data_IF_121090888970
#
_entry.id   IF_121090888970
#
_cell.length_a   1.000
_cell.length_b   1.000
_cell.length_c   1.000
_cell.angle_alpha   90.00
_cell.angle_beta   90.00
_cell.angle_gamma   90.00
#
_symmetry.space_group_name_H-M   'P 1'
#
loop_
_entity.id
_entity.type
_entity.pdbx_description
1 polymer ?
#
# COMPACT_ATOMS: atom_id res chain seq x y z
N UNK A 1 22.82 7.12 12.00
CA UNK A 1 21.10 7.64 12.45
C UNK A 1 22.07 9.13 13.04
N UNK A 2 20.69 10.03 12.74
CA UNK A 2 20.76 11.20 13.15
C UNK A 2 20.68 11.37 14.49
N UNK A 3 21.50 11.88 15.46
CA UNK A 3 21.33 12.19 16.89
C UNK A 3 20.93 13.36 16.95
N UNK A 4 20.67 14.13 16.61
CA UNK A 4 19.42 15.43 16.88
C UNK A 4 18.15 15.10 16.49
N UNK A 5 18.39 15.14 15.18
CA UNK A 5 16.81 15.23 14.22
C UNK A 5 16.25 14.16 13.66
N UNK A 6 15.06 14.03 13.45
CA UNK A 6 14.81 13.24 12.38
C UNK A 6 15.09 13.70 10.74
N UNK A 7 15.90 13.02 9.58
CA UNK A 7 15.97 13.57 8.34
C UNK A 7 14.55 13.95 7.76
N UNK A 8 14.77 15.39 6.84
CA UNK A 8 13.55 15.87 6.76
C UNK A 8 12.72 14.99 5.19
N UNK A 9 11.88 14.87 5.48
CA UNK A 9 11.25 14.28 4.28
C UNK A 9 10.97 15.00 3.32
N UNK A 10 11.69 14.41 2.03
CA UNK A 10 11.30 15.05 0.86
C UNK A 10 9.42 15.41 0.14
N UNK A 11 9.12 16.14 0.11
CA UNK A 11 7.98 16.29 -0.62
C UNK A 11 7.72 15.34 -1.61
N UNK A 12 6.62 14.47 -1.98
CA UNK A 12 6.16 13.77 -3.30
C UNK A 12 5.48 15.19 -4.38
N UNK A 13 6.08 15.00 -5.64
CA UNK A 13 5.22 15.70 -6.53
C UNK A 13 4.36 15.43 -7.15
N UNK A 14 3.21 15.77 -7.39
CA UNK A 14 2.10 15.39 -8.41
C UNK A 14 2.73 15.11 -9.54
N UNK A 15 1.81 14.01 -10.07
CA UNK A 15 1.79 13.12 -11.34
C UNK A 15 1.82 14.52 -12.14
N UNK A 16 2.63 14.91 -13.91
CA UNK A 16 2.13 15.66 -14.59
C UNK A 16 1.07 15.78 -15.20
N UNK A 17 0.85 14.23 -15.04
CA UNK A 17 -0.78 13.73 -16.19
C UNK A 17 -2.17 13.88 -15.40
N UNK A 18 -2.14 13.18 -14.25
CA UNK A 18 -3.48 12.97 -13.51
C UNK A 18 -2.82 14.09 -12.16
N UNK A 19 -2.50 14.67 -12.19
CA UNK A 19 -2.13 15.65 -10.78
C UNK A 19 -2.33 15.25 -9.40
N UNK A 20 -1.76 13.88 -8.90
CA UNK A 20 -2.64 12.89 -8.30
C UNK A 20 -0.92 12.60 -7.47
N UNK A 21 -0.41 13.26 -6.13
CA UNK A 21 0.27 12.81 -5.74
C UNK A 21 0.15 11.02 -5.16
N UNK A 22 -1.15 11.35 -5.34
CA UNK A 22 -0.85 8.69 -5.27
C UNK A 22 -0.77 8.14 -6.37
N UNK A 23 -0.89 8.74 -7.29
CA UNK A 23 -0.03 8.21 -9.01
C UNK A 23 1.45 8.20 -8.33
N UNK A 24 2.04 9.37 -8.29
CA UNK A 24 3.70 9.53 -8.40
C UNK A 24 4.13 8.58 -7.04
N UNK A 25 2.96 7.96 -6.13
CA UNK A 25 3.49 7.19 -4.61
C UNK A 25 3.37 6.00 -5.46
N UNK A 26 2.53 5.77 -6.35
CA UNK A 26 2.72 4.44 -7.01
C UNK A 26 3.58 3.90 -7.91
N UNK A 27 3.90 4.95 -9.09
CA UNK A 27 4.76 4.51 -9.25
C UNK A 27 6.19 4.53 -9.08
N UNK A 28 6.60 5.49 -8.01
CA UNK A 28 7.64 5.55 -7.58
C UNK A 28 8.06 3.87 -6.63
N UNK A 29 6.82 3.34 -5.85
CA UNK A 29 7.04 2.04 -5.57
C UNK A 29 7.00 0.84 -6.95
N UNK A 30 6.23 1.01 -7.95
CA UNK A 30 6.65 0.59 -9.06
C UNK A 30 7.68 0.23 -9.86
N UNK A 31 8.31 1.44 -9.58
CA UNK A 31 10.03 1.95 -10.49
C UNK A 31 11.16 0.73 -9.73
N UNK A 32 11.43 0.42 -10.80
CA UNK A 32 13.05 -0.25 -10.51
C UNK A 32 13.91 -0.12 -11.39
N UNK A 33 15.57 0.01 -10.84
CA UNK A 33 16.59 0.37 -11.14
C UNK A 33 16.67 1.97 -11.83
N UNK A 34 15.47 2.72 -11.09
CA UNK A 34 15.53 4.00 -11.36
C UNK A 34 14.63 4.28 -12.98
N UNK A 35 14.34 3.07 -13.55
CA UNK A 35 13.34 3.79 -14.92
C UNK A 35 12.02 4.39 -14.19
N UNK A 36 12.36 5.47 -14.16
CA UNK A 36 10.97 5.45 -14.10
C UNK A 36 9.98 6.19 -15.13
N UNK A 37 10.54 6.12 -16.55
CA UNK A 37 9.31 6.45 -17.67
C UNK A 37 8.68 4.93 -17.76
N UNK A 38 9.59 3.60 -17.73
CA UNK A 38 8.84 2.47 -17.47
C UNK A 38 7.92 2.15 -16.46
N UNK A 39 8.33 2.63 -15.34
CA UNK A 39 7.19 2.78 -13.83
C UNK A 39 5.91 3.39 -14.68
N UNK A 40 5.62 5.01 -15.04
CA UNK A 40 4.94 5.78 -15.53
C UNK A 40 3.63 5.14 -16.75
N UNK A 41 4.41 4.54 -17.61
CA UNK A 41 3.73 3.77 -18.41
C UNK A 41 2.66 2.77 -17.92
N UNK A 42 3.82 1.63 -17.07
CA UNK A 42 2.92 0.68 -16.68
C UNK A 42 1.99 0.86 -15.89
N UNK A 43 2.08 2.20 -15.04
CA UNK A 43 0.62 2.78 -14.06
C UNK A 43 -0.38 3.39 -14.77
N UNK A 44 -0.02 3.89 -15.87
CA UNK A 44 -0.76 4.78 -16.39
C UNK A 44 -1.94 3.62 -17.42
N UNK A 45 -0.98 2.43 -17.92
CA UNK A 45 -1.98 1.38 -18.53
C UNK A 45 -3.15 0.75 -17.85
N UNK A 46 -2.08 0.31 -16.49
CA UNK A 46 -3.12 -0.53 -15.61
C UNK A 46 -4.40 0.58 -15.00
N UNK A 47 -4.11 2.35 -15.05
CA UNK A 47 -5.12 2.94 -14.62
C UNK A 47 -6.22 2.93 -15.70
N UNK A 48 -5.76 3.23 -17.38
CA UNK A 48 -6.93 2.80 -17.85
C UNK A 48 -7.23 1.53 -18.22
N UNK A 49 -7.09 0.67 -17.91
CA UNK A 49 -7.81 -0.77 -18.04
C UNK A 49 -8.79 -0.40 -16.52
N UNK A 50 -8.28 -0.25 -15.39
CA UNK A 50 -9.14 -0.22 -14.30
C UNK A 50 -10.27 0.61 -14.89
N UNK A 51 -10.23 2.23 -14.98
CA UNK A 51 -11.22 2.75 -15.93
C UNK A 51 -12.30 2.20 -16.59
N UNK A 52 -11.84 1.67 -18.10
CA UNK A 52 -12.11 0.62 -18.59
C UNK A 52 -13.31 0.06 -18.31
N UNK A 53 -12.51 -0.81 -17.09
CA UNK A 53 -13.91 -1.82 -16.11
C UNK A 53 -14.88 -1.01 -15.14
N UNK A 54 -14.39 -0.22 -14.27
CA UNK A 54 -15.01 0.25 -13.33
C UNK A 54 -16.08 1.42 -13.59
N UNK A 55 -15.68 1.47 -15.14
CA UNK A 55 -16.29 3.13 -15.82
C UNK A 55 -16.25 4.24 -14.98
N UNK A 56 -14.98 4.44 -14.17
CA UNK A 56 -15.24 5.53 -12.88
C UNK A 56 -14.07 6.67 -13.50
N UNK A 57 -13.37 7.48 -13.41
CA UNK A 57 -12.56 8.36 -13.73
C UNK A 57 -11.09 7.60 -12.89
N UNK A 58 -9.89 7.31 -13.77
CA UNK A 58 -8.52 6.59 -13.08
C UNK A 58 -8.33 7.16 -11.64
N UNK A 59 -8.44 8.23 -10.90
CA UNK A 59 -7.66 8.48 -10.24
C UNK A 59 -8.44 8.33 -8.98
N UNK A 60 -10.03 8.31 -9.21
CA UNK A 60 -11.13 8.08 -7.90
C UNK A 60 -10.96 6.68 -7.74
N UNK A 61 -10.96 5.65 -9.13
CA UNK A 61 -11.10 4.43 -8.89
C UNK A 61 -9.53 3.92 -8.57
N UNK A 62 -8.55 4.58 -8.27
CA UNK A 62 -7.48 4.54 -7.90
C UNK A 62 -7.38 4.59 -6.00
N UNK A 63 -7.88 5.79 -5.56
CA UNK A 63 -8.53 6.08 -4.55
C UNK A 63 -9.38 5.00 -3.75
N UNK A 64 -10.34 4.77 -4.50
CA UNK A 64 -11.34 3.86 -3.55
C UNK A 64 -10.53 2.50 -3.03
N UNK A 65 -9.83 1.67 -4.55
CA UNK A 65 -8.90 0.42 -4.28
C UNK A 65 -7.78 0.81 -2.95
N UNK A 66 -7.01 1.76 -2.85
CA UNK A 66 -5.96 2.22 -2.13
C UNK A 66 -6.71 2.13 -0.32
N UNK A 67 -8.21 3.03 -0.41
CA UNK A 67 -9.08 3.03 0.72
C UNK A 67 -9.31 1.91 1.43
N UNK A 68 -9.93 0.67 0.36
CA UNK A 68 -9.72 -0.89 0.57
C UNK A 68 -8.50 -1.26 1.35
N UNK A 69 -7.34 -0.87 0.94
CA UNK A 69 -6.67 -1.61 1.24
C UNK A 69 -5.90 -1.12 2.26
N UNK A 70 -5.88 -0.07 2.99
CA UNK A 70 -5.44 0.99 3.67
C UNK A 70 -5.55 0.54 5.16
N UNK A 71 -4.51 -0.31 6.30
CA UNK A 71 -4.62 -1.01 7.56
C UNK A 71 -5.18 0.01 8.70
N UNK A 72 -5.92 -0.34 9.76
CA UNK A 72 -6.26 0.69 10.99
C UNK A 72 -5.45 0.08 11.72
N UNK A 73 -4.62 -1.23 11.80
CA UNK A 73 -3.38 -1.74 12.89
C UNK A 73 -2.58 -1.76 12.46
N UNK A 74 -1.56 -2.32 12.71
CA UNK A 74 -0.39 -3.31 13.03
C UNK A 74 0.01 -3.50 13.77
N UNK A 75 0.96 -5.07 13.67
CA UNK A 75 1.38 -5.54 14.67
C UNK A 75 2.93 -5.38 14.48
N UNK A 76 3.22 -4.90 16.00
CA UNK A 76 5.10 -4.71 16.34
C UNK A 76 5.14 -5.58 17.58
N UNK A 77 6.37 -5.74 17.33
CA UNK A 77 7.26 -6.69 18.29
C UNK A 77 7.49 -5.88 19.33
N UNK A 78 7.68 -6.35 20.49
CA UNK A 78 8.24 -5.50 21.64
C UNK A 78 8.92 -6.43 22.22
N UNK A 79 9.95 -6.19 23.10
CA UNK A 79 10.80 -7.19 23.98
C UNK A 79 10.26 -6.67 25.39
N UNK A 80 9.95 -7.52 26.57
CA UNK A 80 9.39 -7.49 28.18
C UNK A 80 10.06 -8.33 29.25
N UNK A 81 10.67 -8.01 29.86
CA UNK A 81 11.28 -8.63 30.96
C UNK A 81 11.91 -10.04 30.05
N UNK A 82 12.45 -10.04 28.70
CA UNK A 82 13.13 -10.96 28.09
C UNK A 82 12.35 -12.04 27.10
N UNK A 83 10.67 -11.81 27.07
CA UNK A 83 9.97 -12.40 26.09
C UNK A 83 9.65 -11.34 24.98
N UNK A 84 8.99 -11.67 23.87
CA UNK A 84 8.60 -10.42 22.80
C UNK A 84 7.79 -10.99 22.47
N UNK A 85 6.64 -10.46 22.62
CA UNK A 85 5.14 -9.58 22.47
C UNK A 85 4.91 -8.92 21.41
N UNK A 86 4.10 -9.45 20.47
CA UNK A 86 3.27 -9.04 19.22
C UNK A 86 2.33 -8.18 19.21
N UNK A 87 2.55 -6.46 19.76
CA UNK A 87 1.54 -5.34 20.36
C UNK A 87 0.85 -4.90 19.13
N UNK A 88 -0.51 -5.00 19.53
CA UNK A 88 -1.09 -4.45 18.20
C UNK A 88 -0.84 -2.30 18.54
N UNK A 89 -0.94 -1.78 17.70
CA UNK A 89 -0.41 -0.40 17.39
C UNK A 89 -1.43 0.36 16.09
N UNK A 90 -2.17 1.43 16.52
CA UNK A 90 -2.69 2.11 15.74
C UNK A 90 -1.44 2.39 14.39
N UNK A 91 -1.90 2.94 12.99
CA UNK A 91 -1.25 3.24 11.99
C UNK A 91 -1.71 4.11 12.17
N UNK A 92 -0.64 5.36 12.04
CA UNK A 92 -0.27 6.81 11.31
C UNK A 92 -1.14 7.23 9.92
N UNK A 93 -1.66 7.64 9.45
CA UNK A 93 -2.36 7.98 8.36
C UNK A 93 -1.28 7.67 7.21
N UNK A 94 -0.16 8.89 7.18
CA UNK A 94 0.93 8.60 5.89
C UNK A 94 1.27 7.17 6.03
N UNK A 95 1.97 6.68 6.79
CA UNK A 95 2.24 5.25 7.13
C UNK A 95 1.23 3.82 6.21
N UNK A 96 -0.21 4.17 7.08
CA UNK A 96 -1.14 3.20 6.42
C UNK A 96 -1.62 3.42 4.98
N UNK A 97 -1.17 5.09 4.05
CA UNK A 97 -1.39 5.04 2.55
C UNK A 97 0.02 4.05 2.64
N UNK A 98 1.41 4.33 2.94
CA UNK A 98 2.40 3.78 2.10
C UNK A 98 2.08 2.18 2.16
N UNK A 99 1.88 2.03 3.60
CA UNK A 99 1.84 0.04 3.76
C UNK A 99 0.56 -0.71 2.36
N UNK A 100 -0.41 -0.01 2.17
CA UNK A 100 -1.57 0.26 1.17
C UNK A 100 -1.11 -0.07 -0.45
N UNK A 101 -0.14 0.81 -0.36
CA UNK A 101 0.75 1.16 -1.48
C UNK A 101 2.03 0.01 -1.96
N UNK A 102 2.63 -0.50 -0.71
CA UNK A 102 4.04 -1.67 -0.99
C UNK A 102 2.80 -2.79 -0.85
N UNK A 103 1.87 -2.73 -0.24
CA UNK A 103 1.01 -4.62 -0.19
C UNK A 103 0.78 -4.50 -2.23
N UNK A 104 -0.15 -3.43 -1.97
CA UNK A 104 -0.80 -3.52 -3.37
C UNK A 104 0.27 -3.88 -4.83
N UNK A 105 2.02 -3.53 -5.00
CA UNK A 105 2.87 -3.23 -5.94
C UNK A 105 3.81 -4.61 -5.41
N UNK A 106 3.69 -5.44 -4.51
CA UNK A 106 4.04 -6.52 -4.38
C UNK A 106 3.20 -7.59 -4.51
N UNK A 107 1.91 -7.23 -4.42
CA UNK A 107 0.86 -8.44 -4.58
C UNK A 107 0.82 -8.47 -6.12
N UNK A 108 0.81 -7.55 -6.57
CA UNK A 108 0.60 -7.38 -8.64
C UNK A 108 1.86 -7.82 -8.58
N UNK A 109 2.72 -8.02 -8.42
CA UNK A 109 4.37 -8.25 -9.16
C UNK A 109 4.24 -10.32 -8.98
N UNK A 110 3.29 -10.62 -7.89
CA UNK A 110 3.52 -11.99 -7.41
C UNK A 110 2.33 -12.36 -8.40
N UNK A 111 1.33 -11.94 -8.81
CA UNK A 111 0.53 -12.42 -10.32
C UNK A 111 1.33 -13.13 -11.13
N UNK A 112 0.32 -13.91 -12.07
CA UNK A 112 0.43 -14.92 -13.10
C UNK A 112 0.62 -14.44 -14.51
N UNK A 113 -0.28 -13.00 -14.87
CA UNK A 113 -1.10 -12.25 -16.10
C UNK A 113 0.54 -11.65 -16.71
N UNK A 114 0.45 -11.95 -18.04
CA UNK A 114 1.47 -11.61 -18.72
C UNK A 114 2.00 -10.08 -18.63
N UNK A 115 1.65 -8.88 -18.76
CA UNK A 115 2.36 -7.74 -18.27
C UNK A 115 2.15 -7.11 -16.98
N UNK A 116 2.95 -5.99 -16.42
CA UNK A 116 2.65 -5.76 -14.88
C UNK A 116 1.40 -5.04 -15.12
N UNK A 117 1.46 -4.18 -16.04
CA UNK A 117 -0.09 -3.50 -15.87
C UNK A 117 -1.17 -4.06 -16.02
N UNK A 118 -2.05 -5.00 -16.04
CA UNK A 118 -2.56 -5.96 -16.09
C UNK A 118 -2.53 -6.62 -14.42
N UNK A 119 -1.46 -7.24 -14.45
CA UNK A 119 -1.46 -7.81 -12.86
C UNK A 119 -1.67 -6.09 -11.69
N UNK A 120 -1.38 -5.07 -12.44
CA UNK A 120 -1.48 -4.40 -11.06
C UNK A 120 -3.23 -3.79 -11.18
N UNK A 121 -3.76 -3.76 -12.34
CA UNK A 121 -5.00 -3.04 -12.88
C UNK A 121 -6.15 -4.47 -12.33
N UNK A 122 -5.56 -5.91 -11.92
CA UNK A 122 -6.57 -6.75 -11.64
C UNK A 122 -6.44 -6.56 -9.76
N UNK A 123 -5.35 -6.73 -9.82
CA UNK A 123 -4.90 -6.59 -8.23
C UNK A 123 -5.95 -5.43 -7.32
N UNK A 124 -5.73 -3.78 -8.46
CA UNK A 124 -6.64 -3.05 -7.79
C UNK A 124 -8.40 -3.43 -7.86
N UNK A 125 -8.94 -4.24 -8.70
CA UNK A 125 -9.94 -4.68 -9.13
C UNK A 125 -10.41 -5.76 -7.71
N UNK A 126 -9.26 -6.49 -7.67
CA UNK A 126 -10.02 -7.42 -6.26
C UNK A 126 -9.71 -7.00 -5.17
N UNK A 127 -9.26 -5.58 -4.98
CA UNK A 127 -9.47 -4.77 -4.11
C UNK A 127 -10.70 -4.44 -3.58
N UNK A 128 -10.95 -3.68 -4.64
CA UNK A 128 -12.72 -3.15 -4.69
C UNK A 128 -13.32 -3.91 -4.25
N UNK A 129 -13.58 -5.08 -4.44
CA UNK A 129 -14.08 -6.40 -4.10
C UNK A 129 -14.22 -7.42 -2.80
N UNK A 130 -12.92 -6.54 -2.28
CA UNK A 130 -12.05 -7.20 -1.45
C UNK A 130 -12.00 -8.54 -1.06
N UNK A 131 -11.35 -8.50 -2.16
CA UNK A 131 -10.52 -10.06 -2.27
C UNK A 131 -9.20 -9.48 -3.20
N UNK A 132 -8.12 -10.51 -3.57
CA UNK A 132 -7.11 -10.33 -4.24
C UNK A 132 -5.89 -10.72 -2.77
N UNK A 133 -4.66 -10.56 -3.05
CA UNK A 133 -3.67 -10.97 -2.02
C UNK A 133 -2.91 -9.64 -0.96
N UNK A 134 -3.32 -8.42 -1.63
CA UNK A 134 -3.19 -7.51 -0.66
C UNK A 134 -3.72 -7.07 0.13
N UNK A 135 -5.29 -7.46 -0.15
CA UNK A 135 -6.67 -7.25 0.57
C UNK A 135 -6.48 -8.41 1.61
N UNK A 136 -6.03 -9.67 1.29
CA UNK A 136 -5.87 -10.99 2.35
C UNK A 136 -4.82 -10.51 3.37
N UNK A 137 -3.46 -9.54 2.56
CA UNK A 137 -2.66 -9.29 3.90
C UNK A 137 -2.85 -8.20 4.89
N UNK A 138 -3.62 -7.37 4.45
CA UNK A 138 -4.20 -6.30 5.32
C UNK A 138 -5.72 -7.17 6.28
N UNK A 139 -6.20 -7.98 5.81
CA UNK A 139 -7.17 -8.94 6.33
C UNK A 139 -6.07 -10.03 7.94
N UNK A 140 -5.07 -10.60 7.64
CA UNK A 140 -4.20 -11.36 8.14
C UNK A 140 -3.41 -10.31 9.10
N UNK A 141 -2.79 -9.21 9.11
CA UNK A 141 -2.58 -8.37 9.88
C UNK A 141 -3.62 -7.75 10.53
N UNK A 142 -5.15 -7.34 10.73
CA UNK A 142 -6.00 -7.02 11.22
C UNK A 142 -6.28 -8.33 11.95
N UNK A 143 -6.28 -9.34 12.03
CA UNK A 143 -6.65 -10.84 12.61
C UNK A 143 -5.36 -10.95 13.90
N UNK A 144 -4.62 -10.88 13.57
CA UNK A 144 -2.91 -11.14 14.20
C UNK A 144 -3.53 -9.63 15.46
N UNK A 145 -3.75 -8.69 14.77
CA UNK A 145 -4.17 -7.42 16.04
C UNK A 145 -4.86 -7.95 16.67
N UNK A 146 -5.55 -8.30 16.15
CA UNK A 146 -7.19 -9.19 17.23
C UNK A 146 -6.76 -9.50 18.15
N UNK A 147 -6.01 -11.16 17.87
CA UNK A 147 -5.61 -11.98 18.55
C UNK A 147 -4.87 -11.56 19.65
N UNK A 148 -4.14 -10.34 19.72
CA UNK A 148 -2.76 -10.23 20.15
C UNK A 148 -3.24 -8.80 21.07
N UNK A 149 -4.53 -8.84 21.00
CA UNK A 149 -5.90 -7.84 21.55
C UNK A 149 -5.14 -7.63 23.28
N UNK A 150 -5.02 -8.57 23.85
CA UNK A 150 -4.27 -9.01 25.34
C UNK A 150 -3.29 -8.05 25.67
N UNK A 151 -2.54 -7.70 24.47
CA UNK A 151 -1.29 -7.12 24.86
C UNK A 151 -1.13 -5.91 24.61
N UNK A 152 -2.45 -4.89 24.07
CA UNK A 152 -2.27 -3.90 24.11
C UNK A 152 -1.80 -2.44 24.71
N UNK A 153 -2.39 -2.96 26.07
CA UNK A 153 -1.56 -2.39 27.34
C UNK A 153 0.23 -2.30 27.31
N UNK A 154 0.87 -3.15 26.92
CA UNK A 154 2.25 -3.00 26.62
C UNK A 154 2.64 -1.99 25.47
N UNK A 155 1.50 -0.99 24.91
CA UNK A 155 1.89 0.14 24.11
C UNK A 155 2.03 1.09 24.94
N UNK A 156 3.48 2.03 24.03
CA UNK A 156 3.86 3.21 24.88
C UNK A 156 4.98 3.91 23.53
#
# INVERSE_FOLDING_TARGET
MPRRAAATKRPVEPDPVFRSKLVSQVINRVMQDGKKSKAERIVYDALAILSERTGKEPVEALEVSIKALTPVLEVRSRRVGGATYQVPVEVPAPRARTLAVRWLVEFARNRRERSMAQRLANELLDAQSQQGGAYKRKDDIFRMAQANKAFAHYRW
#
